data_IF_270024750231
#
_entry.id   IF_270024750231
#
_cell.length_a   1.000
_cell.length_b   1.000
_cell.length_c   1.000
_cell.angle_alpha   90.00
_cell.angle_beta   90.00
_cell.angle_gamma   90.00
#
_symmetry.space_group_name_H-M   'P 1'
#
loop_
_entity.id
_entity.type
_entity.pdbx_description
1 polymer ?
#
# COMPACT_ATOMS: atom_id res chain seq x y z
N UNK A 1 -19.03 -0.36 12.53
CA UNK A 1 -18.01 0.27 13.03
C UNK A 1 -16.82 -0.05 12.80
N UNK A 2 -16.66 -1.53 13.47
CA UNK A 2 -15.44 -2.03 13.53
C UNK A 2 -14.07 -2.20 12.04
N UNK A 3 -14.90 -1.93 10.67
CA UNK A 3 -14.18 -1.62 9.94
C UNK A 3 -13.41 0.08 9.81
N UNK A 4 -14.00 1.35 9.91
CA UNK A 4 -13.97 2.49 10.50
C UNK A 4 -12.79 2.36 11.28
N UNK A 5 -12.54 2.17 12.49
CA UNK A 5 -11.71 1.84 13.38
C UNK A 5 -10.02 1.60 12.66
N UNK A 6 -10.50 0.13 11.95
CA UNK A 6 -9.34 -0.20 11.56
C UNK A 6 -8.56 0.39 10.51
N UNK A 7 -9.35 1.10 9.51
CA UNK A 7 -8.80 1.93 8.42
C UNK A 7 -8.49 3.17 8.88
N UNK A 8 -9.43 3.84 10.21
CA UNK A 8 -8.41 4.91 10.51
C UNK A 8 -6.65 4.47 11.33
N UNK A 9 -6.72 3.93 11.99
CA UNK A 9 -5.51 3.26 12.34
C UNK A 9 -4.63 3.15 11.66
N UNK A 10 -5.20 2.40 10.58
CA UNK A 10 -4.38 2.24 9.06
C UNK A 10 -3.72 3.69 8.90
N UNK A 11 -4.64 4.39 8.92
CA UNK A 11 -4.03 5.73 7.84
C UNK A 11 -3.34 6.35 9.04
N UNK A 12 -3.48 6.31 10.01
CA UNK A 12 -2.21 6.94 11.29
C UNK A 12 -1.05 6.25 10.97
N UNK A 13 -1.24 5.09 11.06
CA UNK A 13 0.41 4.43 10.92
C UNK A 13 1.08 4.70 9.59
N UNK A 14 0.06 4.73 8.88
CA UNK A 14 0.90 5.26 7.46
C UNK A 14 1.54 6.16 7.73
N UNK A 15 0.74 7.62 8.35
CA UNK A 15 1.50 9.05 8.37
C UNK A 15 2.38 8.84 9.89
N UNK A 16 2.31 7.87 10.84
CA UNK A 16 3.67 7.82 11.33
C UNK A 16 4.91 7.28 10.40
N UNK A 17 4.33 6.68 9.89
CA UNK A 17 6.07 6.20 9.30
C UNK A 17 6.57 7.24 8.63
N UNK A 18 5.72 8.46 7.71
CA UNK A 18 6.11 8.91 7.21
C UNK A 18 6.82 10.06 8.46
N UNK A 19 6.07 10.45 9.06
CA UNK A 19 6.54 10.92 10.04
C UNK A 19 8.02 11.11 10.60
N UNK A 20 7.66 9.65 11.72
CA UNK A 20 9.29 8.90 12.37
C UNK A 20 10.16 7.84 11.62
N UNK A 21 9.74 8.65 9.68
CA UNK A 21 10.91 7.79 8.85
C UNK A 21 12.07 7.28 9.38
N UNK A 22 13.42 9.00 10.06
CA UNK A 22 14.49 8.68 9.93
C UNK A 22 14.46 7.30 11.70
N UNK A 23 13.74 7.72 12.47
CA UNK A 23 13.85 6.51 13.52
C UNK A 23 13.90 5.07 12.75
N UNK A 24 12.14 4.94 12.21
CA UNK A 24 12.25 3.78 11.64
C UNK A 24 13.41 3.03 10.51
N UNK A 25 13.68 3.83 9.95
CA UNK A 25 14.89 3.54 8.74
C UNK A 25 16.12 3.25 9.89
N UNK A 26 16.39 3.79 10.69
CA UNK A 26 17.86 3.39 11.68
C UNK A 26 17.04 2.73 12.44
N UNK A 27 16.32 2.09 12.99
CA UNK A 27 15.92 0.95 13.69
C UNK A 27 15.93 -0.60 12.51
N UNK A 28 15.36 -0.32 11.18
CA UNK A 28 15.62 -1.11 10.43
C UNK A 28 16.59 -1.47 9.76
N UNK A 29 17.60 -0.54 9.52
CA UNK A 29 19.14 -0.73 8.51
C UNK A 29 18.90 -0.58 6.85
N UNK A 30 19.76 -0.08 6.70
CA UNK A 30 19.82 -0.49 5.50
C UNK A 30 20.56 -2.15 4.30
N UNK A 31 19.29 -2.52 4.36
CA UNK A 31 19.22 -4.01 2.77
C UNK A 31 20.34 -3.38 1.84
N UNK A 32 20.75 -4.11 1.20
CA UNK A 32 21.28 -3.94 -0.10
C UNK A 32 20.64 -3.79 -1.22
N UNK A 33 19.40 -4.10 -1.25
CA UNK A 33 18.39 -4.28 -2.55
C UNK A 33 17.58 -2.15 -2.29
N UNK A 34 17.17 -2.05 -0.96
CA UNK A 34 16.84 -0.86 -0.87
C UNK A 34 17.30 0.64 -1.28
N UNK A 35 18.56 0.42 -1.35
CA UNK A 35 19.14 1.15 -2.44
C UNK A 35 19.44 1.39 -3.89
N UNK A 36 18.47 0.24 -4.34
CA UNK A 36 18.38 0.12 -5.57
C UNK A 36 16.83 1.33 -5.63
N UNK A 37 15.99 1.39 -4.48
CA UNK A 37 14.78 2.47 -4.35
C UNK A 37 15.04 3.81 -3.82
N UNK A 38 16.68 4.26 -3.88
CA UNK A 38 16.73 5.28 -3.17
C UNK A 38 17.09 5.51 -1.76
N UNK A 39 17.71 3.96 -1.16
CA UNK A 39 17.70 3.68 0.21
C UNK A 39 16.72 3.57 0.84
N UNK A 40 16.94 3.31 2.59
CA UNK A 40 15.78 2.69 3.48
C UNK A 40 15.33 3.89 3.64
N UNK A 41 15.56 5.42 3.64
CA UNK A 41 15.20 6.26 4.03
C UNK A 41 13.81 6.62 2.69
N UNK A 42 13.70 6.57 1.40
CA UNK A 42 12.53 6.50 0.33
C UNK A 42 11.93 5.72 0.44
N UNK A 43 12.67 4.53 0.49
CA UNK A 43 11.53 2.86 0.99
C UNK A 43 10.64 3.31 2.15
N UNK A 44 10.87 3.86 3.31
CA UNK A 44 10.24 3.84 4.56
C UNK A 44 9.27 5.10 4.46
N UNK A 45 9.53 6.05 3.37
CA UNK A 45 8.53 7.47 2.50
C UNK A 45 7.72 6.53 1.49
N UNK A 46 7.75 5.50 1.09
CA UNK A 46 7.44 4.82 -0.12
C UNK A 46 6.09 4.14 0.63
N UNK A 47 6.72 3.37 1.52
CA UNK A 47 5.70 2.52 1.94
C UNK A 47 4.63 2.68 2.95
N UNK A 48 4.96 4.14 3.57
CA UNK A 48 3.90 4.98 4.83
C UNK A 48 2.98 5.69 3.40
N UNK A 49 3.27 6.68 2.62
CA UNK A 49 2.72 6.91 1.60
C UNK A 49 1.76 6.07 0.81
N UNK A 50 1.87 4.68 0.62
CA UNK A 50 0.98 3.58 0.35
C UNK A 50 0.24 3.28 1.06
N UNK A 51 0.38 3.34 2.33
CA UNK A 51 -0.37 2.60 3.50
C UNK A 51 -1.18 3.30 4.03
N UNK A 52 -0.96 5.29 4.40
CA UNK A 52 -1.73 6.14 4.33
C UNK A 52 -2.59 6.19 2.89
N UNK A 53 -2.51 6.30 1.96
CA UNK A 53 -3.45 6.24 0.51
C UNK A 53 -4.38 4.92 0.47
N UNK A 54 -3.60 4.25 1.16
CA UNK A 54 -4.56 2.75 1.31
C UNK A 54 -5.68 3.23 2.59
N UNK A 55 -4.98 3.21 3.50
CA UNK A 55 -5.87 3.59 4.74
C UNK A 55 -7.16 4.70 4.29
N UNK A 56 -7.05 5.51 3.64
CA UNK A 56 -8.19 6.44 2.73
C UNK A 56 -8.61 6.30 1.73
N UNK A 57 -8.48 4.97 0.83
CA UNK A 57 -9.12 4.50 -0.24
C UNK A 57 -9.84 3.49 0.82
N UNK A 58 -9.65 2.76 1.48
CA UNK A 58 -10.91 1.82 1.97
C UNK A 58 -11.90 2.37 2.83
N UNK A 59 -11.73 3.63 3.30
CA UNK A 59 -12.43 4.73 4.12
C UNK A 59 -13.46 5.19 2.90
N UNK A 60 -13.48 5.37 2.03
CA UNK A 60 -14.03 5.93 1.23
C UNK A 60 -14.39 5.30 -0.24
N UNK A 61 -14.42 3.92 -0.18
CA UNK A 61 -14.69 2.65 -0.68
C UNK A 61 -14.22 2.40 -2.60
N UNK A 62 -13.24 3.03 -2.06
CA UNK A 62 -12.09 3.69 -3.77
C UNK A 62 -10.84 2.90 -3.41
N UNK A 63 -11.09 1.63 -2.76
CA UNK A 63 -9.75 0.73 -3.11
C UNK A 63 -9.95 0.18 -4.65
N UNK A 64 -10.56 0.27 -5.29
CA UNK A 64 -11.06 -0.55 -6.60
C UNK A 64 -10.03 0.33 -7.62
N UNK A 65 -10.24 1.45 -7.46
CA UNK A 65 -9.79 3.06 -8.27
C UNK A 65 -7.94 2.58 -7.89
N UNK A 66 -7.72 3.09 -6.77
CA UNK A 66 -6.47 2.18 -6.07
C UNK A 66 -5.50 1.26 -6.63
N UNK A 67 -6.23 0.22 -6.72
CA UNK A 67 -5.71 -0.76 -6.96
C UNK A 67 -5.85 -1.20 -8.83
N UNK A 68 -6.81 -0.83 -9.49
CA UNK A 68 -7.03 -0.81 -10.60
C UNK A 68 -5.40 -1.22 -11.34
N UNK A 69 -4.32 -0.06 -11.28
CA UNK A 69 -3.41 -0.13 -12.42
C UNK A 69 -2.29 -1.68 -11.70
N UNK A 70 -2.68 -2.21 -10.50
CA UNK A 70 -2.16 -3.68 -10.12
C UNK A 70 -2.50 -4.64 -11.10
N UNK A 71 -4.36 -5.01 -10.93
CA UNK A 71 -5.52 -5.64 -11.60
C UNK A 71 -5.22 -5.60 -13.26
N UNK A 72 -4.64 -4.32 -13.71
CA UNK A 72 -4.57 -4.17 -15.23
C UNK A 72 -3.15 -4.82 -15.40
N UNK A 73 -2.28 -5.08 -14.94
CA UNK A 73 -1.21 -6.25 -15.26
C UNK A 73 -0.99 -7.37 -14.38
N UNK A 74 -2.29 -7.82 -14.09
CA UNK A 74 -2.58 -9.81 -13.03
C UNK A 74 -3.11 -9.80 -14.28
N UNK A 75 -2.93 -10.76 -15.43
CA UNK A 75 -4.33 -11.11 -16.42
C UNK A 75 -5.46 -11.91 -15.78
N UNK A 76 -6.57 -11.31 -15.81
CA UNK A 76 -7.36 -12.11 -15.37
C UNK A 76 -7.10 -13.38 -16.13
N UNK A 77 -7.48 -14.71 -15.31
CA UNK A 77 -7.45 -15.50 -15.99
C UNK A 77 -9.23 -16.17 -16.01
N UNK A 78 -9.35 -15.29 -16.80
CA UNK A 78 -11.08 -15.16 -17.42
C UNK A 78 -11.69 -16.69 -17.69
N UNK A 79 -12.65 -17.04 -16.43
CA UNK A 79 -12.79 -18.26 -16.85
C UNK A 79 -13.98 -18.00 -18.35
N UNK A 80 -13.60 -19.32 -19.34
CA UNK A 80 -13.59 -18.94 -20.24
C UNK A 80 -15.33 -19.04 -20.44
N UNK A 81 -15.88 -18.22 -21.26
CA UNK A 81 -17.36 -18.05 -21.62
C UNK A 81 -18.33 -19.76 -21.71
N UNK A 82 -19.14 -19.56 -20.96
CA UNK A 82 -19.98 -20.81 -21.19
C UNK A 82 -20.68 -21.10 -22.17
N UNK A 83 -20.44 -22.27 -22.85
CA UNK A 83 -20.76 -22.52 -24.01
C UNK A 83 -22.37 -22.37 -24.42
N UNK A 84 -22.73 -21.30 -25.37
CA UNK A 84 -23.96 -21.00 -25.57
C UNK A 84 -24.28 -21.95 -26.67
N UNK A 85 -25.14 -23.06 -26.00
CA UNK A 85 -25.89 -23.99 -26.67
C UNK A 85 -27.06 -23.41 -26.81
#
# INVERSE_FOLDING_TARGET
MGNFIINTVLMLLGFSLIKFRERIADMIGDAYWMRYVGGVYLFVVIVGVITFFFGVARMTGTTDILMAPIYGIIPSMGEPAPPQF
#
